data_IF_162611487882
#
_entry.id   IF_162611487882
#
_cell.length_a   1.000
_cell.length_b   1.000
_cell.length_c   1.000
_cell.angle_alpha   90.00
_cell.angle_beta   90.00
_cell.angle_gamma   90.00
#
_symmetry.space_group_name_H-M   'P 1'
#
loop_
_entity.id
_entity.type
_entity.pdbx_description
1 polymer ?
#
# COMPACT_ATOMS: atom_id res chain seq x y z
N UNK A 1 15.01 14.81 -24.63
CA UNK A 1 13.81 14.87 -23.36
C UNK A 1 14.67 13.13 -22.74
N UNK A 2 15.09 13.27 -21.64
CA UNK A 2 15.44 11.85 -20.86
C UNK A 2 14.33 11.57 -20.32
N UNK A 3 14.11 10.15 -20.53
CA UNK A 3 12.48 9.32 -20.01
C UNK A 3 12.70 9.40 -18.41
N UNK A 4 11.70 9.57 -17.95
CA UNK A 4 10.76 9.63 -16.42
C UNK A 4 10.96 7.79 -15.98
N UNK A 5 12.03 7.16 -15.22
CA UNK A 5 12.14 6.74 -14.42
C UNK A 5 10.95 6.09 -13.37
N UNK A 6 9.89 5.29 -13.15
CA UNK A 6 9.27 5.47 -11.94
C UNK A 6 9.32 4.12 -11.69
N UNK A 7 9.78 3.76 -10.58
CA UNK A 7 10.41 2.19 -10.79
C UNK A 7 9.46 1.87 -9.28
N UNK A 8 8.34 1.12 -9.48
CA UNK A 8 7.20 0.22 -9.12
C UNK A 8 7.71 0.16 -7.46
N UNK A 9 8.75 0.30 -6.69
CA UNK A 9 9.79 -0.22 -5.70
C UNK A 9 8.90 0.06 -4.27
N UNK A 10 7.96 1.23 -4.42
CA UNK A 10 7.55 1.81 -3.21
C UNK A 10 6.18 1.07 -2.71
N UNK A 11 6.11 -0.17 -2.73
CA UNK A 11 5.16 -1.04 -1.98
C UNK A 11 5.31 -1.36 -0.35
N UNK A 12 6.26 -1.43 0.35
CA UNK A 12 6.82 -1.71 1.12
C UNK A 12 7.05 -1.01 2.01
N UNK A 13 6.35 -0.25 3.13
CA UNK A 13 6.62 0.64 4.34
C UNK A 13 5.85 1.85 4.74
N UNK A 14 5.43 1.60 5.78
CA UNK A 14 5.77 2.48 7.15
C UNK A 14 4.30 2.57 7.40
N UNK A 15 3.92 2.10 8.54
CA UNK A 15 2.97 2.61 9.49
C UNK A 15 3.75 2.90 10.53
N UNK A 16 4.47 3.92 11.15
CA UNK A 16 4.24 3.98 12.99
C UNK A 16 3.46 4.77 12.85
N UNK A 17 1.93 4.06 13.08
CA UNK A 17 0.91 4.93 13.82
C UNK A 17 1.37 4.48 15.54
N UNK A 18 2.15 5.39 15.99
CA UNK A 18 2.29 5.34 17.36
C UNK A 18 0.51 5.70 17.89
N UNK A 19 -0.14 4.48 17.91
CA UNK A 19 -1.30 4.25 18.88
C UNK A 19 -0.21 4.91 20.35
N UNK A 20 0.13 5.82 20.98
CA UNK A 20 -0.16 6.23 22.22
C UNK A 20 -1.27 6.09 22.57
N UNK A 21 -1.84 4.85 22.81
CA UNK A 21 -2.75 4.56 23.81
C UNK A 21 -2.20 5.39 24.91
N UNK A 22 -2.98 6.35 25.11
CA UNK A 22 -3.35 6.98 26.51
C UNK A 22 -3.85 6.17 27.29
N UNK A 23 -3.79 5.40 28.22
CA UNK A 23 -4.44 4.62 29.06
C UNK A 23 -4.96 5.88 29.97
N UNK A 24 -6.24 6.37 29.60
CA UNK A 24 -6.96 6.66 30.60
C UNK A 24 -8.42 6.01 30.50
N UNK A 25 -8.53 5.07 31.64
CA UNK A 25 -9.70 4.72 32.11
C UNK A 25 -11.07 5.79 32.22
N UNK A 26 -11.34 4.73 31.17
CA UNK A 26 -13.11 5.76 30.91
C UNK A 26 -13.78 4.54 30.26
N UNK A 27 -14.91 4.18 30.86
CA UNK A 27 -15.80 3.28 29.89
C UNK A 27 -16.13 3.83 28.24
N UNK A 28 -15.24 2.47 27.74
CA UNK A 28 -15.71 2.93 26.19
C UNK A 28 -16.89 2.11 26.36
N UNK A 29 -17.78 2.58 24.55
CA UNK A 29 -18.99 1.60 24.62
C UNK A 29 -18.49 0.30 23.82
N UNK A 30 -19.24 -0.90 24.08
CA UNK A 30 -18.66 -1.76 23.47
C UNK A 30 -19.01 -1.82 21.76
N UNK A 31 -18.12 -1.38 21.69
CA UNK A 31 -17.47 -2.09 20.09
C UNK A 31 -17.27 -2.99 19.68
N UNK A 32 -17.90 -3.80 18.40
CA UNK A 32 -17.49 -4.96 18.28
C UNK A 32 -16.13 -5.35 18.44
N UNK A 33 -16.02 -6.52 19.07
CA UNK A 33 -14.42 -7.07 19.54
C UNK A 33 -14.45 -8.33 18.77
N UNK A 34 -13.13 -8.45 17.79
CA UNK A 34 -13.00 -8.96 16.90
C UNK A 34 -12.44 -10.16 17.36
N UNK A 35 -12.73 -11.79 16.58
CA UNK A 35 -12.60 -12.81 17.38
C UNK A 35 -11.14 -12.85 17.83
N UNK A 36 -10.87 -13.43 18.55
CA UNK A 36 -9.48 -13.19 19.35
C UNK A 36 -8.72 -14.19 18.29
N UNK A 37 -9.10 -14.86 17.19
CA UNK A 37 -8.25 -15.59 16.60
C UNK A 37 -8.71 -15.67 15.04
N UNK A 38 -7.63 -14.76 14.48
CA UNK A 38 -7.53 -14.61 13.09
C UNK A 38 -6.69 -15.35 12.32
N UNK A 39 -7.56 -16.39 11.33
CA UNK A 39 -7.36 -16.99 9.90
C UNK A 39 -6.48 -16.18 8.82
N UNK A 40 -5.05 -16.11 8.36
CA UNK A 40 -4.86 -15.38 7.15
C UNK A 40 -4.49 -16.50 5.87
N UNK A 41 -4.27 -16.78 4.65
CA UNK A 41 -4.07 -16.94 3.85
C UNK A 41 -2.70 -16.51 3.27
N UNK A 42 -2.18 -16.86 2.36
CA UNK A 42 -1.34 -16.44 1.36
C UNK A 42 -2.21 -15.83 -0.11
N UNK A 43 -2.28 -14.99 -0.09
CA UNK A 43 -2.61 -14.91 -1.72
C UNK A 43 -1.80 -13.97 -2.61
N UNK A 44 -1.68 -14.41 -4.04
CA UNK A 44 -1.16 -13.57 -4.89
C UNK A 44 -1.63 -12.25 -5.66
N UNK A 45 -1.43 -11.31 -5.88
CA UNK A 45 -1.94 -10.71 -7.04
C UNK A 45 -2.43 -11.10 -8.32
N UNK A 46 -3.70 -11.44 -8.36
CA UNK A 46 -4.46 -12.09 -9.88
C UNK A 46 -4.31 -11.86 -10.76
N UNK A 47 -3.53 -10.86 -11.57
CA UNK A 47 -3.29 -10.34 -12.81
C UNK A 47 -1.87 -10.86 -12.98
N UNK A 48 -0.61 -10.38 -12.59
CA UNK A 48 0.20 -10.52 -13.21
C UNK A 48 1.13 -11.36 -11.92
N UNK A 49 0.62 -11.68 -10.76
CA UNK A 49 1.72 -12.45 -9.86
C UNK A 49 2.69 -10.93 -9.09
N UNK A 50 2.46 -9.91 -9.55
CA UNK A 50 3.38 -8.15 -9.04
C UNK A 50 3.78 -8.82 -7.51
N UNK A 51 2.74 -9.05 -6.47
CA UNK A 51 3.35 -9.57 -5.20
C UNK A 51 2.08 -10.45 -4.21
N UNK A 52 2.68 -11.13 -3.28
CA UNK A 52 2.06 -11.94 -2.22
C UNK A 52 1.45 -11.18 -1.04
N UNK A 53 0.31 -11.51 -0.77
CA UNK A 53 -0.15 -10.91 1.09
C UNK A 53 -0.60 -11.73 1.66
N UNK A 54 -0.85 -11.81 3.02
CA UNK A 54 -1.84 -12.23 3.78
C UNK A 54 -3.38 -12.01 3.52
N UNK A 55 -4.12 -12.25 3.01
CA UNK A 55 -5.07 -12.39 3.44
C UNK A 55 -6.33 -12.73 4.43
N UNK A 56 -7.54 -12.55 5.65
CA UNK A 56 -8.04 -12.78 6.59
C UNK A 56 -8.73 -14.13 5.58
N UNK A 57 -9.21 -14.93 6.08
CA UNK A 57 -9.64 -16.54 5.60
C UNK A 57 -11.59 -15.51 5.51
N UNK A 58 -12.06 -15.96 4.14
CA UNK A 58 -13.09 -15.70 3.66
C UNK A 58 -13.48 -14.21 2.89
N UNK A 59 -12.30 -13.01 3.34
CA UNK A 59 -12.63 -12.27 2.30
C UNK A 59 -12.15 -12.48 1.32
N UNK A 60 -12.36 -10.96 0.28
CA UNK A 60 -12.28 -11.57 -1.37
C UNK A 60 -11.53 -10.26 -1.56
N UNK A 61 -10.80 -10.58 -3.16
CA UNK A 61 -9.94 -9.55 -3.60
C UNK A 61 -11.01 -9.17 -5.09
N UNK A 62 -10.07 -7.87 -5.20
CA UNK A 62 -11.14 -7.00 -6.66
C UNK A 62 -9.71 -6.35 -7.04
N UNK A 63 -9.82 -6.38 -8.43
CA UNK A 63 -8.72 -5.75 -8.92
C UNK A 63 -7.70 -6.66 -9.08
N UNK A 64 -6.10 -5.44 -9.15
CA UNK A 64 -4.99 -5.40 -9.22
C UNK A 64 -4.33 -5.12 -10.42
N UNK A 65 -2.68 -5.94 -10.85
CA UNK A 65 -2.25 -4.67 -11.66
C UNK A 65 -3.42 -4.36 -13.00
N UNK A 66 -3.18 -3.79 -13.82
CA UNK A 66 -3.66 -3.02 -15.05
C UNK A 66 -2.99 -2.32 -15.56
N UNK A 67 -2.84 -2.05 -16.94
CA UNK A 67 -2.28 -1.78 -18.03
C UNK A 67 -3.09 -0.61 -18.77
N UNK A 68 -2.74 0.08 -18.67
CA UNK A 68 -3.40 2.18 -19.68
C UNK A 68 -2.96 1.41 -20.83
N UNK A 69 -4.03 2.03 -21.55
CA UNK A 69 -3.66 1.65 -23.51
C UNK A 69 -3.33 3.20 -23.53
N UNK A 70 -2.50 3.86 -23.89
CA UNK A 70 -2.17 5.28 -24.64
C UNK A 70 -3.32 5.19 -25.23
N UNK A 71 -3.73 4.78 -25.89
CA UNK A 71 -4.61 5.19 -27.55
C UNK A 71 -6.05 5.41 -26.94
N UNK A 72 -6.45 5.30 -25.67
CA UNK A 72 -7.56 4.65 -25.54
C UNK A 72 -8.22 5.51 -24.12
N UNK A 73 -6.62 5.67 -23.28
CA UNK A 73 -7.16 6.46 -22.26
C UNK A 73 -6.01 6.22 -21.48
N UNK A 74 -6.08 7.78 -20.94
CA UNK A 74 -5.02 8.23 -20.01
C UNK A 74 -3.89 8.83 -20.36
N UNK A 75 -3.38 8.66 -22.05
CA UNK A 75 -2.86 9.00 -23.09
C UNK A 75 -1.21 8.37 -22.66
N UNK A 76 0.12 8.57 -23.13
CA UNK A 76 1.32 8.19 -23.11
C UNK A 76 1.79 7.96 -21.78
N UNK A 77 1.61 9.62 -20.75
CA UNK A 77 2.20 9.08 -19.40
C UNK A 77 1.71 8.52 -18.37
N UNK A 78 0.39 8.03 -18.88
CA UNK A 78 -0.29 7.00 -17.74
C UNK A 78 -0.07 5.83 -18.18
N UNK A 79 0.31 5.73 -19.33
CA UNK A 79 0.50 4.28 -19.99
C UNK A 79 2.23 3.67 -19.70
N UNK A 80 3.00 4.37 -18.94
CA UNK A 80 4.36 4.33 -19.12
C UNK A 80 4.51 2.92 -17.61
N UNK A 81 3.74 3.02 -17.01
CA UNK A 81 3.66 2.25 -15.53
C UNK A 81 2.77 1.42 -15.27
N UNK A 82 3.44 0.18 -14.70
CA UNK A 82 1.56 -0.46 -14.26
C UNK A 82 1.13 -0.03 -13.24
N UNK A 83 0.23 -0.09 -13.48
CA UNK A 83 -1.26 0.80 -12.22
C UNK A 83 -1.59 -0.24 -11.45
N UNK A 84 -2.08 -0.14 -10.62
CA UNK A 84 -2.34 -1.02 -9.14
C UNK A 84 -3.93 0.05 -8.64
N UNK A 85 -4.55 -1.04 -8.86
CA UNK A 85 -5.90 -1.16 -8.09
C UNK A 85 -6.58 -2.04 -7.84
N UNK A 86 -6.20 -2.48 -6.44
CA UNK A 86 -6.97 -3.55 -5.73
C UNK A 86 -7.26 -3.54 -4.30
N UNK A 87 -8.39 -4.04 -4.02
CA UNK A 87 -9.20 -4.14 -2.97
C UNK A 87 -9.31 -5.66 -2.16
N UNK A 88 -9.10 -5.17 -1.25
CA UNK A 88 -9.52 -6.67 -0.12
C UNK A 88 -10.95 -6.22 0.79
N UNK A 89 -11.67 -7.02 0.78
CA UNK A 89 -13.00 -6.79 1.33
C UNK A 89 -13.64 -8.26 2.20
N UNK A 90 -14.43 -7.45 3.27
CA UNK A 90 -14.69 -8.75 3.89
C UNK A 90 -15.82 -9.14 3.28
N UNK A 91 -16.52 -8.51 2.75
CA UNK A 91 -18.05 -9.15 2.01
C UNK A 91 -17.73 -8.84 0.54
N UNK A 92 -19.06 -8.73 0.20
CA UNK A 92 -19.45 -7.82 -1.20
C UNK A 92 -19.76 -6.54 -1.04
N UNK A 93 -20.22 -6.31 -0.12
CA UNK A 93 -20.79 -4.81 0.35
C UNK A 93 -19.32 -3.90 0.30
N UNK A 94 -17.83 -4.97 0.67
CA UNK A 94 -16.79 -4.18 0.99
C UNK A 94 -16.74 -3.54 2.50
N UNK A 95 -17.88 -3.70 3.61
CA UNK A 95 -18.15 -3.60 4.80
C UNK A 95 -16.62 -3.38 5.54
N UNK A 96 -16.33 -4.34 5.90
CA UNK A 96 -14.45 -3.94 5.96
C UNK A 96 -13.58 -4.27 4.97
N UNK A 97 -13.02 -3.17 4.53
CA UNK A 97 -12.17 -3.15 3.72
C UNK A 97 -10.99 -2.24 3.16
N UNK A 98 -9.62 -2.57 3.03
CA UNK A 98 -8.56 -2.23 2.26
C UNK A 98 -8.19 -1.70 0.97
N UNK A 99 -7.83 -1.00 0.28
CA UNK A 99 -8.00 -0.72 -1.33
C UNK A 99 -6.47 0.16 -1.34
N UNK A 100 -5.65 -0.30 -2.55
CA UNK A 100 -4.69 0.47 -3.29
C UNK A 100 -5.47 0.96 -4.40
N UNK A 101 -5.35 2.22 -4.20
CA UNK A 101 -5.81 2.88 -5.66
C UNK A 101 -4.69 3.22 -6.51
N UNK A 102 -5.14 3.24 -7.85
CA UNK A 102 -4.24 3.73 -9.00
C UNK A 102 -3.11 5.09 -8.81
N UNK A 103 -1.95 4.81 -9.07
CA UNK A 103 -1.47 6.18 -9.25
C UNK A 103 -1.59 6.68 -10.89
N UNK A 104 -1.93 8.20 -10.62
CA UNK A 104 -2.50 8.78 -12.42
C UNK A 104 -1.15 9.87 -11.95
N UNK A 105 -1.37 10.33 -13.37
CA UNK A 105 -0.51 11.29 -13.55
C UNK A 105 -0.66 12.62 -13.87
N UNK A 106 -0.89 14.17 -13.39
CA UNK A 106 -1.47 15.39 -13.69
C UNK A 106 -0.95 16.51 -14.45
N UNK A 107 -1.10 16.82 -14.75
CA UNK A 107 -0.64 18.22 -15.54
C UNK A 107 -0.82 19.33 -14.72
N UNK A 108 0.02 19.99 -14.49
CA UNK A 108 -0.42 21.53 -13.36
C UNK A 108 0.27 22.77 -14.59
N UNK A 109 -0.47 23.36 -15.41
CA UNK A 109 0.08 24.40 -15.71
C UNK A 109 0.60 25.82 -15.33
N UNK A 110 0.97 25.95 -13.99
CA UNK A 110 1.57 26.85 -13.04
C UNK A 110 3.18 27.42 -14.54
N UNK A 111 3.99 26.17 -14.97
CA UNK A 111 5.28 26.55 -16.03
C UNK A 111 4.91 26.74 -17.19
N UNK A 112 3.47 26.59 -17.90
CA UNK A 112 3.08 27.16 -19.22
C UNK A 112 2.15 28.06 -19.23
N UNK A 113 2.04 29.01 -18.79
CA UNK A 113 1.28 30.29 -18.62
C UNK A 113 0.56 30.47 -19.63
N UNK A 114 1.35 30.94 -20.59
CA UNK A 114 0.58 31.20 -22.38
C UNK A 114 -0.76 30.34 -23.07
N UNK A 115 -0.32 29.09 -22.36
CA UNK A 115 -1.37 28.16 -22.89
C UNK A 115 -2.07 27.74 -21.80
N UNK A 116 -2.31 28.56 -20.51
CA UNK A 116 -2.92 28.08 -19.91
C UNK A 116 -4.27 28.01 -19.99
N UNK A 117 -4.46 29.16 -20.08
CA UNK A 117 -6.12 29.79 -20.75
C UNK A 117 -6.42 28.33 -21.77
N UNK A 118 -6.11 28.07 -22.65
CA UNK A 118 -6.71 26.97 -23.40
C UNK A 118 -7.02 25.38 -22.63
N UNK A 119 -6.60 25.15 -21.81
CA UNK A 119 -6.25 24.33 -20.89
C UNK A 119 -6.82 24.14 -19.42
N UNK A 120 -7.85 24.23 -18.94
CA UNK A 120 -9.05 24.57 -17.85
C UNK A 120 -8.77 23.67 -16.70
N UNK A 121 -8.69 23.73 -15.70
CA UNK A 121 -8.55 22.79 -14.56
C UNK A 121 -9.91 21.81 -14.96
N UNK A 122 -9.36 20.31 -15.26
CA UNK A 122 -9.84 18.98 -15.62
C UNK A 122 -10.16 18.78 -17.28
N UNK A 123 -9.61 19.82 -17.60
CA UNK A 123 -9.56 19.58 -19.53
C UNK A 123 -8.19 18.11 -19.08
N UNK A 124 -8.23 17.94 -20.48
CA UNK A 124 -7.56 16.77 -21.48
C UNK A 124 -6.08 17.74 -21.57
N UNK A 125 -4.78 17.20 -21.12
CA UNK A 125 -3.79 17.97 -21.51
C UNK A 125 -2.63 16.51 -22.33
N UNK A 126 -2.57 15.91 -23.30
CA UNK A 126 -1.87 14.67 -23.75
C UNK A 126 -2.24 13.38 -22.93
N UNK A 127 -3.78 13.58 -22.63
CA UNK A 127 -3.86 12.17 -21.72
C UNK A 127 -3.92 12.55 -20.80
N UNK A 128 -3.75 13.37 -19.80
CA UNK A 128 -3.65 13.42 -18.54
C UNK A 128 -4.54 14.68 -18.17
N UNK A 129 -5.23 14.72 -16.75
CA UNK A 129 -6.16 15.70 -16.55
C UNK A 129 -5.02 17.11 -16.05
N UNK A 130 -5.92 18.19 -16.37
CA UNK A 130 -5.13 19.27 -15.95
C UNK A 130 -5.72 19.38 -14.74
N UNK A 131 -4.74 19.64 -14.13
CA UNK A 131 -5.08 19.85 -12.11
C UNK A 131 -4.07 20.61 -11.57
N UNK A 132 -4.47 21.80 -10.81
CA UNK A 132 -3.51 22.56 -10.32
C UNK A 132 -2.67 21.88 -9.13
N UNK A 133 -1.37 21.30 -8.79
CA UNK A 133 -1.01 20.50 -7.49
C UNK A 133 -1.32 20.87 -6.59
N UNK A 134 -1.76 19.57 -5.55
CA UNK A 134 -2.17 20.34 -3.99
C UNK A 134 -1.51 19.48 -3.23
N UNK A 135 -1.93 19.76 -2.10
CA UNK A 135 -0.98 18.89 -0.77
C UNK A 135 -1.75 17.71 -0.89
N UNK A 136 -1.23 16.43 0.21
CA UNK A 136 -1.61 15.48 -0.27
C UNK A 136 -3.04 14.96 0.67
N UNK A 137 -3.31 16.03 1.92
CA UNK A 137 -4.51 15.83 2.55
C UNK A 137 -5.51 16.71 1.73
N UNK A 138 -5.50 17.30 1.02
CA UNK A 138 -6.28 18.30 -0.15
C UNK A 138 -6.32 17.30 -1.34
N UNK A 139 -5.70 16.54 -1.77
CA UNK A 139 -6.05 15.07 -3.06
C UNK A 139 -6.51 14.21 -2.41
N UNK A 140 -6.68 14.01 -1.02
CA UNK A 140 -7.17 12.78 -0.52
C UNK A 140 -8.91 13.57 -0.47
N UNK A 141 -9.22 14.44 0.34
CA UNK A 141 -10.67 14.65 0.00
C UNK A 141 -11.39 15.21 -1.26
N UNK A 142 -10.43 15.94 -2.29
CA UNK A 142 -10.71 16.36 -3.31
C UNK A 142 -11.21 15.21 -4.53
N UNK A 143 -9.84 14.40 -4.83
CA UNK A 143 -10.13 13.22 -5.83
C UNK A 143 -9.71 11.91 -5.45
N UNK A 144 -9.21 11.45 -4.23
CA UNK A 144 -9.50 10.50 -3.64
C UNK A 144 -10.40 10.18 -3.60
N UNK A 145 -11.28 10.23 -2.33
CA UNK A 145 -12.51 10.05 -1.78
C UNK A 145 -13.51 10.24 -2.79
N UNK A 146 -13.92 10.85 -4.14
CA UNK A 146 -14.94 11.05 -4.59
C UNK A 146 -14.19 9.69 -5.74
N UNK A 147 -13.26 9.59 -5.93
CA UNK A 147 -13.30 8.30 -6.82
C UNK A 147 -13.13 7.04 -6.16
N UNK A 148 -12.92 6.94 -5.04
CA UNK A 148 -13.30 5.83 -4.29
C UNK A 148 -14.68 5.55 -3.86
N UNK A 149 -15.29 6.46 -3.88
CA UNK A 149 -17.49 6.37 -3.46
C UNK A 149 -17.56 7.18 -4.40
N UNK A 150 -17.73 7.01 -5.63
CA UNK A 150 -18.49 7.51 -6.52
C UNK A 150 -19.92 7.50 -6.16
N UNK A 151 -20.44 9.33 -6.20
CA UNK A 151 -21.84 9.58 -6.08
C UNK A 151 -21.97 9.59 -4.42
N UNK A 152 -21.41 9.27 -3.21
CA UNK A 152 -21.31 10.01 -2.22
C UNK A 152 -21.26 11.28 -1.90
N UNK A 153 -22.09 12.16 -0.79
CA UNK A 153 -21.71 13.99 -0.76
C UNK A 153 -19.70 13.25 -0.27
N UNK A 154 -19.25 14.57 0.45
CA UNK A 154 -18.20 15.06 0.24
C UNK A 154 -18.14 14.35 2.19
N UNK A 155 -17.12 13.76 2.61
CA UNK A 155 -17.22 13.38 3.76
C UNK A 155 -16.76 14.50 4.92
N UNK A 156 -17.32 13.86 6.17
CA UNK A 156 -16.89 14.28 7.23
C UNK A 156 -15.37 14.54 7.46
N UNK A 157 -14.31 15.47 7.64
CA UNK A 157 -13.11 14.90 7.99
C UNK A 157 -13.16 15.45 9.36
N UNK A 158 -12.56 13.94 9.78
CA UNK A 158 -11.92 13.84 10.97
C UNK A 158 -10.58 14.23 11.37
N UNK A 159 -9.91 13.67 11.51
CA UNK A 159 -8.73 14.06 11.18
C UNK A 159 -7.72 14.13 9.90
N UNK A 160 -6.73 15.45 9.87
CA UNK A 160 -5.32 15.35 9.07
C UNK A 160 -4.26 15.65 9.66
N UNK A 161 -3.52 14.33 9.10
CA UNK A 161 -2.00 14.31 9.83
C UNK A 161 -1.10 14.55 8.64
N UNK A 162 0.20 15.11 8.88
CA UNK A 162 1.42 15.18 7.90
C UNK A 162 1.90 13.88 7.90
N UNK A 163 2.52 13.33 6.98
CA UNK A 163 3.06 12.10 6.69
C UNK A 163 4.56 11.87 6.42
N UNK A 164 5.31 12.91 6.98
CA UNK A 164 6.54 13.54 5.83
C UNK A 164 7.78 12.26 6.15
N UNK A 165 7.75 11.09 7.19
CA UNK A 165 8.49 9.98 6.86
C UNK A 165 7.90 9.03 6.01
N UNK A 166 6.78 8.94 5.67
CA UNK A 166 6.15 8.12 4.04
C UNK A 166 6.76 8.93 3.34
N UNK A 167 6.47 10.36 2.50
CA UNK A 167 6.75 10.64 1.76
C UNK A 167 8.77 10.68 1.90
N UNK A 168 9.52 10.99 3.02
CA UNK A 168 11.30 11.02 2.83
C UNK A 168 11.32 9.25 2.49
N UNK A 169 10.65 8.33 2.20
CA UNK A 169 10.95 6.75 2.18
C UNK A 169 10.85 6.74 0.87
N UNK A 170 10.00 7.34 0.13
CA UNK A 170 9.35 7.30 -1.23
C UNK A 170 10.04 8.16 -1.61
N UNK A 171 11.14 9.02 -1.46
CA UNK A 171 12.17 9.70 -2.30
C UNK A 171 13.33 9.13 -1.74
N UNK A 172 13.65 8.55 -0.89
CA UNK A 172 14.69 7.47 -1.17
C UNK A 172 14.67 6.56 -1.32
N UNK A 173 13.44 5.72 -1.73
CA UNK A 173 13.16 4.93 -3.07
C UNK A 173 13.66 5.14 -4.62
N UNK A 174 12.91 6.41 -4.93
CA UNK A 174 13.21 7.67 -5.81
C UNK A 174 14.77 8.44 -6.48
N UNK A 175 15.61 7.68 -5.44
CA UNK A 175 16.97 8.31 -5.32
C UNK A 175 17.88 8.51 -6.32
N UNK A 176 17.26 7.64 -7.13
CA UNK A 176 18.11 7.09 -8.25
C UNK A 176 17.26 7.76 -9.67
N UNK A 177 16.44 8.46 -9.71
CA UNK A 177 15.92 9.09 -10.36
C UNK A 177 16.33 10.57 -10.72
N UNK A 178 17.27 11.03 -11.14
CA UNK A 178 17.71 12.12 -11.70
C UNK A 178 17.19 13.28 -12.31
N UNK A 179 16.37 13.60 -11.06
CA UNK A 179 15.27 14.55 -11.05
C UNK A 179 15.04 15.16 -9.78
N UNK A 180 15.17 16.78 -9.39
CA UNK A 180 14.75 17.32 -8.40
C UNK A 180 12.74 17.14 -8.29
N UNK A 181 12.36 16.22 -7.14
CA UNK A 181 11.07 15.72 -6.93
C UNK A 181 10.84 16.22 -5.84
N UNK A 182 9.49 16.96 -5.77
CA UNK A 182 8.94 17.20 -4.01
C UNK A 182 8.34 15.91 -4.09
N UNK A 183 8.27 15.72 -2.46
CA UNK A 183 6.90 14.56 -1.79
C UNK A 183 6.10 15.22 -0.49
N UNK A 184 4.63 15.23 -0.86
CA UNK A 184 4.10 15.25 0.54
C UNK A 184 3.35 14.45 0.78
N UNK A 185 3.34 13.70 1.99
CA UNK A 185 2.58 12.44 2.46
C UNK A 185 1.56 13.42 3.79
N UNK A 186 0.41 12.42 3.79
CA UNK A 186 -0.97 12.78 4.32
C UNK A 186 -1.58 11.81 4.68
N UNK A 187 -2.22 11.80 5.36
CA UNK A 187 -3.35 10.68 5.89
C UNK A 187 -4.40 11.70 6.76
N UNK A 188 -5.76 11.36 6.04
CA UNK A 188 -7.03 12.16 6.20
C UNK A 188 -7.93 10.66 7.08
N UNK A 189 -8.51 11.24 7.84
CA UNK A 189 -9.32 9.92 8.54
C UNK A 189 -10.46 10.68 8.55
N UNK A 190 -11.74 10.25 7.55
CA UNK A 190 -12.90 10.70 6.86
C UNK A 190 -13.84 9.71 8.07
N UNK A 191 -15.36 10.38 7.90
CA UNK A 191 -16.28 9.90 8.42
C UNK A 191 -17.72 10.24 7.83
N UNK A 192 -18.21 9.41 6.96
CA UNK A 192 -19.24 9.20 5.92
C UNK A 192 -20.69 8.36 5.96
N UNK A 193 -21.53 7.82 5.68
CA UNK A 193 -22.69 7.02 5.95
C UNK A 193 -22.87 6.72 4.09
N UNK A 194 -23.01 5.23 4.49
CA UNK A 194 -22.92 4.32 3.20
C UNK A 194 -24.20 3.51 3.41
N UNK A 195 -24.95 3.44 2.66
CA UNK A 195 -26.41 2.31 2.73
C UNK A 195 -26.33 1.87 4.86
N UNK A 196 -26.64 2.97 4.81
CA UNK A 196 -27.18 3.23 6.26
C UNK A 196 -26.35 2.90 7.56
N UNK A 197 -24.53 2.89 7.26
CA UNK A 197 -23.97 2.71 8.02
C UNK A 197 -22.94 3.53 8.26
N UNK A 198 -22.49 3.80 9.35
CA UNK A 198 -21.70 4.91 9.04
C UNK A 198 -20.23 4.07 9.48
N UNK A 199 -19.56 4.49 8.01
CA UNK A 199 -18.15 4.05 8.26
C UNK A 199 -16.88 5.56 8.43
N UNK A 200 -15.84 4.84 9.66
CA UNK A 200 -14.64 5.32 9.55
C UNK A 200 -13.79 4.85 8.39
N UNK A 201 -13.10 5.69 7.93
CA UNK A 201 -12.23 4.90 6.98
C UNK A 201 -10.94 6.44 6.89
N UNK A 202 -9.53 5.66 7.08
CA UNK A 202 -8.22 6.41 7.30
C UNK A 202 -7.49 6.16 5.53
N UNK A 203 -7.51 7.35 5.11
CA UNK A 203 -6.87 7.59 3.44
C UNK A 203 -5.32 8.32 3.83
N UNK A 204 -4.36 7.07 3.20
CA UNK A 204 -3.28 7.57 2.76
C UNK A 204 -2.70 8.31 1.49
N UNK A 205 -1.82 8.93 1.24
CA UNK A 205 -1.45 9.40 -0.08
C UNK A 205 -0.23 10.41 0.26
N UNK A 206 0.93 10.28 -1.14
CA UNK A 206 2.01 10.77 -1.48
C UNK A 206 1.86 11.59 -2.42
N UNK A 207 1.95 12.86 -2.57
CA UNK A 207 2.19 13.94 -3.62
C UNK A 207 3.30 14.12 -4.31
N UNK A 208 3.55 13.73 -5.44
CA UNK A 208 4.89 13.91 -5.69
C UNK A 208 5.14 15.07 -6.53
N UNK A 209 5.90 15.87 -6.76
CA UNK A 209 6.14 17.03 -7.71
C UNK A 209 7.28 16.61 -8.11
N UNK A 210 7.08 16.92 -9.66
CA UNK A 210 8.02 16.60 -10.84
C UNK A 210 8.98 17.83 -10.86
N UNK A 211 8.74 18.72 -10.26
CA UNK A 211 8.75 20.28 -9.98
C UNK A 211 9.04 21.04 -11.46
N UNK A 212 10.16 21.89 -11.81
CA UNK A 212 10.13 22.26 -13.36
C UNK A 212 10.76 22.04 -14.24
N UNK A 213 11.76 21.26 -14.09
CA UNK A 213 12.20 20.13 -14.74
C UNK A 213 11.27 19.05 -15.65
N UNK A 214 9.81 18.49 -14.39
CA UNK A 214 8.74 18.31 -14.71
C UNK A 214 8.28 18.83 -15.53
N UNK A 215 8.61 20.13 -16.02
CA UNK A 215 7.27 20.82 -16.51
C UNK A 215 5.77 21.00 -15.99
N UNK A 216 5.57 21.01 -14.89
CA UNK A 216 4.32 21.03 -14.08
C UNK A 216 3.64 19.62 -14.28
N UNK A 217 4.64 18.63 -14.65
CA UNK A 217 4.22 17.00 -14.31
C UNK A 217 3.72 17.05 -12.43
N UNK A 218 2.93 16.30 -12.02
CA UNK A 218 3.06 15.80 -10.32
C UNK A 218 1.97 14.35 -10.91
N UNK A 219 2.13 13.09 -9.65
CA UNK A 219 1.42 12.26 -9.58
C UNK A 219 1.13 12.08 -8.11
N UNK A 220 0.10 11.03 -7.54
CA UNK A 220 -0.29 10.70 -6.65
C UNK A 220 0.55 9.35 -6.44
N UNK A 221 1.36 9.19 -5.01
CA UNK A 221 2.02 7.85 -5.15
C UNK A 221 1.45 7.05 -3.93
N UNK A 222 1.47 5.75 -3.53
CA UNK A 222 1.12 4.77 -2.45
C UNK A 222 -0.27 5.19 -1.69
N UNK A 223 -1.04 5.84 -2.69
CA UNK A 223 -2.02 5.86 -2.42
C UNK A 223 -3.17 4.39 -1.61
N UNK A 224 -3.39 4.62 -0.66
CA UNK A 224 -4.09 3.57 0.19
C UNK A 224 -5.51 3.92 1.38
N UNK A 225 -6.55 3.09 0.92
CA UNK A 225 -7.75 3.16 1.94
C UNK A 225 -7.99 2.03 2.77
N UNK A 226 -8.16 2.69 4.70
CA UNK A 226 -8.94 1.24 5.55
C UNK A 226 -10.10 1.59 5.74
N UNK A 227 -10.89 1.23 5.38
CA UNK A 227 -12.43 1.12 6.20
C UNK A 227 -13.30 0.19 6.94
N UNK A 228 -14.19 0.80 7.34
CA UNK A 228 -15.00 -0.37 8.45
C UNK A 228 -15.73 0.40 9.13
N UNK A 229 -17.23 -0.52 9.76
CA UNK A 229 -17.69 0.73 10.17
C UNK A 229 -16.94 1.14 11.73
N UNK A 230 -17.79 2.36 11.75
CA UNK A 230 -16.91 3.53 12.87
C UNK A 230 -16.25 2.89 14.20
N UNK A 231 -17.73 2.08 14.68
CA UNK A 231 -17.59 1.41 16.31
C UNK A 231 -16.48 0.24 16.06
N UNK A 232 -16.38 -0.39 14.57
CA UNK A 232 -15.37 -1.39 15.02
C UNK A 232 -13.89 -1.12 14.21
N UNK A 233 -14.07 0.13 13.63
CA UNK A 233 -12.76 0.47 13.37
C UNK A 233 -11.14 0.49 13.78
N UNK A 234 -11.50 0.62 14.81
CA UNK A 234 -9.90 0.71 15.99
C UNK A 234 -9.71 -0.77 16.16
N UNK A 235 -10.82 -1.59 16.43
CA UNK A 235 -10.49 -3.18 16.14
C UNK A 235 -10.19 -4.01 15.10
N UNK A 236 -10.20 -3.31 13.83
CA UNK A 236 -9.62 -3.65 12.69
C UNK A 236 -8.37 -3.47 12.08
N UNK A 237 -7.71 -2.54 13.01
CA UNK A 237 -6.54 -1.65 12.76
C UNK A 237 -5.13 -2.83 12.91
N UNK A 238 -5.46 -3.78 13.84
CA UNK A 238 -4.64 -4.54 14.08
C UNK A 238 -4.15 -5.66 12.23
N UNK A 239 -5.44 -5.95 12.10
CA UNK A 239 -5.70 -6.88 11.07
C UNK A 239 -4.98 -6.17 9.56
N UNK A 240 -5.34 -4.79 9.63
CA UNK A 240 -4.96 -4.18 8.32
C UNK A 240 -3.52 -3.25 8.56
N UNK A 241 -3.16 -3.89 9.91
CA UNK A 241 -1.22 -3.39 9.99
C UNK A 241 -0.86 -4.92 9.24
N UNK A 242 -0.99 -6.32 9.73
CA UNK A 242 -1.00 -7.73 9.43
C UNK A 242 -0.93 -7.89 7.82
N UNK A 243 -2.30 -7.21 7.04
CA UNK A 243 -2.02 -7.60 5.59
C UNK A 243 -0.82 -6.17 4.88
N UNK A 244 -0.68 -5.37 5.47
CA UNK A 244 0.29 -4.39 4.91
C UNK A 244 1.82 -4.87 4.83
N UNK A 245 1.67 -5.27 6.28
CA UNK A 245 3.05 -5.89 6.91
C UNK A 245 3.72 -7.32 5.82
N UNK A 246 2.65 -8.00 5.50
CA UNK A 246 2.84 -9.33 5.23
C UNK A 246 3.39 -9.23 3.60
N UNK A 247 3.14 -7.74 2.48
CA UNK A 247 3.46 -7.65 1.39
C UNK A 247 4.75 -8.30 0.94
N UNK A 248 4.79 -9.28 -0.04
CA UNK A 248 5.99 -9.39 -0.62
C UNK A 248 6.22 -9.36 -1.97
N UNK A 249 7.19 -8.55 -2.61
CA UNK A 249 7.12 -8.37 -4.13
C UNK A 249 7.53 -9.66 -5.04
N UNK A 250 7.20 -10.17 -5.86
CA UNK A 250 8.07 -10.92 -6.70
C UNK A 250 8.82 -10.24 -7.47
N UNK A 251 10.33 -10.42 -7.42
CA UNK A 251 11.20 -9.82 -7.77
C UNK A 251 11.37 -10.09 -9.70
N UNK A 252 10.98 -11.24 -9.98
CA UNK A 252 10.70 -11.29 -11.29
C UNK A 252 9.92 -10.88 -12.24
N UNK A 253 8.88 -10.13 -11.32
CA UNK A 253 7.99 -9.09 -12.25
C UNK A 253 8.68 -7.65 -12.19
N UNK A 254 9.08 -7.44 -10.87
CA UNK A 254 9.49 -6.47 -10.76
C UNK A 254 10.55 -5.96 -11.89
N UNK A 255 11.93 -6.95 -11.68
CA UNK A 255 12.85 -7.15 -12.95
C UNK A 255 12.06 -7.18 -14.17
N UNK A 256 11.29 -7.57 -14.80
CA UNK A 256 10.31 -7.81 -15.50
C UNK A 256 9.69 -6.33 -16.24
N UNK A 257 8.82 -5.50 -15.16
CA UNK A 257 8.36 -4.26 -15.30
C UNK A 257 9.46 -3.45 -15.52
N UNK A 258 10.51 -2.85 -14.54
CA UNK A 258 11.83 -2.27 -14.96
C UNK A 258 12.10 -2.28 -16.79
N UNK A 259 12.49 -3.48 -17.00
CA UNK A 259 12.69 -3.95 -18.36
C UNK A 259 11.76 -3.50 -19.19
N UNK A 260 10.56 -3.60 -19.21
CA UNK A 260 9.38 -3.55 -19.75
C UNK A 260 9.23 -2.10 -20.21
N UNK A 261 9.32 -1.02 -18.95
CA UNK A 261 9.42 0.32 -18.60
C UNK A 261 10.77 0.94 -19.79
N UNK A 262 11.89 0.07 -19.95
CA UNK A 262 12.66 1.01 -20.51
C UNK A 262 12.49 0.30 -21.76
N UNK A 263 12.15 -0.48 -22.83
CA UNK A 263 11.71 -0.73 -24.14
C UNK A 263 10.35 0.34 -24.09
N UNK A 264 9.41 0.26 -23.55
CA UNK A 264 8.29 1.22 -24.05
C UNK A 264 8.57 2.69 -23.82
N UNK A 265 9.80 3.03 -23.21
CA UNK A 265 10.24 4.59 -23.63
C UNK A 265 11.82 4.73 -24.42
N UNK A 266 11.92 3.64 -24.60
CA UNK A 266 13.10 3.96 -26.18
C UNK A 266 14.15 4.63 -25.49
N UNK A 267 15.27 3.56 -24.09
CA UNK A 267 15.79 4.14 -23.55
C UNK A 267 17.24 3.75 -23.80
N UNK A 268 18.11 4.60 -24.46
CA UNK A 268 19.29 4.32 -24.46
C UNK A 268 20.32 3.71 -23.82
N UNK A 269 21.21 2.85 -24.10
CA UNK A 269 22.60 1.99 -23.69
C UNK A 269 22.61 1.99 -22.04
N UNK A 270 23.14 3.73 -21.79
CA UNK A 270 23.67 4.25 -20.49
C UNK A 270 22.67 4.02 -19.23
N UNK A 271 20.96 4.04 -19.35
CA UNK A 271 20.45 4.02 -18.95
C UNK A 271 20.16 2.15 -18.64
N UNK A 272 20.01 1.16 -19.00
CA UNK A 272 20.30 -0.02 -19.12
C UNK A 272 21.81 -0.63 -18.20
N UNK A 273 22.34 0.28 -18.29
CA UNK A 273 23.62 0.03 -17.57
C UNK A 273 23.28 0.58 -16.13
N UNK A 274 22.78 1.23 -15.85
CA UNK A 274 22.27 1.95 -14.56
C UNK A 274 20.88 1.58 -13.78
N UNK A 275 20.40 0.62 -14.86
CA UNK A 275 19.00 -0.62 -14.40
C UNK A 275 20.02 -1.40 -13.72
N UNK A 276 20.89 -1.93 -14.44
CA UNK A 276 21.57 -3.32 -13.71
C UNK A 276 22.22 -2.85 -12.39
N UNK A 277 22.79 -1.93 -12.23
CA UNK A 277 23.04 -0.84 -10.99
C UNK A 277 22.50 -1.00 -9.49
N UNK A 278 20.83 -0.82 -10.40
CA UNK A 278 19.81 -0.91 -9.52
C UNK A 278 19.69 -2.12 -8.87
N UNK A 279 19.26 -3.20 -10.20
CA UNK A 279 19.05 -4.50 -9.78
C UNK A 279 19.90 -5.22 -8.81
N UNK A 280 21.35 -4.69 -8.88
CA UNK A 280 21.92 -5.40 -7.81
C UNK A 280 22.32 -4.46 -6.57
N UNK A 281 21.80 -3.51 -6.91
CA UNK A 281 21.68 -2.64 -5.50
C UNK A 281 19.85 -3.14 -4.85
N UNK A 282 19.16 -3.26 -5.31
CA UNK A 282 18.06 -3.76 -4.54
C UNK A 282 18.17 -5.52 -4.20
N UNK A 283 18.80 -6.20 -4.69
CA UNK A 283 19.48 -7.08 -4.27
C UNK A 283 20.06 -6.97 -3.62
N UNK A 284 20.86 -5.81 -3.26
CA UNK A 284 21.90 -5.81 -2.04
C UNK A 284 21.28 -5.19 -0.98
N UNK A 285 20.45 -4.38 -0.99
CA UNK A 285 19.46 -3.08 -0.26
C UNK A 285 18.56 -4.68 0.39
N UNK A 286 17.85 -5.45 -0.02
CA UNK A 286 17.32 -6.86 0.51
C UNK A 286 18.50 -7.58 1.57
N UNK A 287 19.84 -7.96 0.97
CA UNK A 287 20.78 -8.46 1.53
C UNK A 287 20.91 -7.31 2.62
N UNK A 288 21.02 -6.22 2.57
CA UNK A 288 21.49 -5.34 3.70
C UNK A 288 20.55 -5.35 4.77
N UNK A 289 19.17 -4.92 4.06
CA UNK A 289 17.82 -5.19 5.09
C UNK A 289 17.83 -6.41 5.92
N UNK A 290 18.63 -7.23 5.86
CA UNK A 290 19.04 -8.54 6.76
C UNK A 290 19.74 -8.34 6.95
N UNK A 291 20.81 -7.46 7.21
CA UNK A 291 21.62 -6.75 8.74
C UNK A 291 21.31 -6.52 9.71
N UNK A 292 21.25 -7.52 10.58
CA UNK A 292 20.83 -7.40 12.16
C UNK A 292 20.35 -6.09 12.64
N UNK A 293 20.67 -5.06 12.44
CA UNK A 293 20.51 -3.89 13.34
C UNK A 293 19.88 -2.70 12.11
N UNK A 294 19.44 -3.11 11.02
CA UNK A 294 18.59 -2.33 10.63
C UNK A 294 17.09 -2.79 10.11
N UNK A 295 17.41 -4.46 10.19
CA UNK A 295 15.89 -5.22 10.60
C UNK A 295 15.36 -5.14 11.59
N UNK A 296 16.41 -5.41 12.77
CA UNK A 296 15.38 -5.42 14.12
C UNK A 296 14.43 -4.08 14.45
N UNK A 297 15.11 -2.70 13.78
CA UNK A 297 14.58 -1.56 14.23
C UNK A 297 13.34 -1.31 12.72
N UNK A 298 13.23 -1.98 11.44
CA UNK A 298 12.33 -2.56 10.52
C UNK A 298 11.38 -2.86 10.90
N UNK A 299 11.83 -4.41 11.90
CA UNK A 299 10.41 -5.03 12.22
C UNK A 299 9.79 -4.26 13.68
N UNK A 300 10.51 -3.57 14.07
CA UNK A 300 9.46 -3.08 15.33
C UNK A 300 8.92 -2.02 14.38
N UNK A 301 9.22 -0.83 13.39
CA UNK A 301 8.84 -0.29 13.02
C UNK A 301 7.67 -0.34 12.21
N UNK A 302 7.59 -1.73 11.60
CA UNK A 302 6.49 -2.22 10.54
C UNK A 302 5.31 -2.63 11.43
N UNK A 303 5.75 -3.27 13.12
CA UNK A 303 4.84 -3.95 13.96
C UNK A 303 4.84 -5.78 13.17
N UNK A 304 6.36 -6.01 13.23
CA UNK A 304 6.55 -7.43 12.27
C UNK A 304 7.62 -8.08 13.49
N UNK A 305 7.47 -9.10 13.13
CA UNK A 305 8.56 -9.97 13.81
C UNK A 305 8.94 -10.89 12.73
N UNK A 306 10.14 -11.97 13.16
CA UNK A 306 10.45 -12.95 12.54
C UNK A 306 9.77 -14.53 13.42
N UNK A 307 9.68 -15.05 12.22
CA UNK A 307 9.27 -16.53 12.78
C UNK A 307 9.35 -17.38 12.16
N UNK A 308 9.79 -18.42 12.50
CA UNK A 308 10.53 -19.71 12.04
C UNK A 308 9.29 -21.01 11.73
N UNK A 309 9.43 -21.19 9.98
CA UNK A 309 8.18 -21.81 9.59
C UNK A 309 8.68 -23.61 10.20
N UNK A 310 7.77 -23.41 11.04
CA UNK A 310 8.06 -25.66 11.49
C UNK A 310 7.83 -26.60 10.30
N UNK A 311 7.50 -25.87 9.46
CA UNK A 311 7.64 -27.15 7.95
C UNK A 311 8.97 -26.92 7.52
N UNK A 312 8.50 -25.84 6.57
CA UNK A 312 10.01 -25.11 5.88
C UNK A 312 11.05 -25.12 6.39
N UNK A 313 11.54 -24.82 7.79
CA UNK A 313 12.46 -24.22 8.67
C UNK A 313 12.89 -23.14 8.42
N UNK A 314 12.61 -22.26 7.14
CA UNK A 314 12.98 -21.15 6.62
C UNK A 314 12.10 -19.88 7.48
N UNK A 315 12.73 -18.88 7.41
CA UNK A 315 12.67 -17.54 8.62
C UNK A 315 11.92 -17.15 7.47
N UNK A 316 10.45 -16.55 8.24
CA UNK A 316 9.18 -15.72 7.64
C UNK A 316 8.65 -14.43 8.41
N UNK A 317 8.91 -13.21 7.76
CA UNK A 317 8.18 -12.12 8.55
C UNK A 317 6.66 -12.14 8.67
N UNK A 318 6.01 -11.88 9.83
CA UNK A 318 5.06 -11.90 10.10
C UNK A 318 4.86 -11.06 11.16
N UNK A 319 3.57 -10.28 11.59
CA UNK A 319 2.61 -10.03 12.58
C UNK A 319 2.56 -9.80 14.03
N UNK A 320 3.66 -9.10 14.52
CA UNK A 320 4.25 -8.99 16.13
C UNK A 320 2.93 -8.29 16.94
N UNK A 321 1.92 -7.92 16.58
CA UNK A 321 0.25 -7.57 17.38
C UNK A 321 -0.13 -9.01 18.44
N UNK A 322 0.27 -10.27 17.97
CA UNK A 322 -0.44 -11.37 18.21
C UNK A 322 1.11 -12.31 18.51
N UNK A 323 0.77 -12.99 20.21
CA UNK A 323 1.32 -13.38 20.98
C UNK A 323 1.44 -14.59 20.39
N UNK A 324 0.94 -15.54 18.97
CA UNK A 324 1.50 -17.06 19.01
C UNK A 324 0.81 -16.99 17.30
N UNK A 325 1.63 -17.63 16.66
CA UNK A 325 1.21 -17.81 15.08
C UNK A 325 1.48 -19.42 14.96
N UNK A 326 0.29 -19.59 14.30
CA UNK A 326 0.25 -21.12 13.96
C UNK A 326 0.43 -21.28 12.20
N UNK A 327 1.27 -22.52 11.98
CA UNK A 327 0.98 -22.59 10.34
C UNK A 327 0.99 -23.95 9.96
N UNK A 328 0.19 -24.28 8.83
CA UNK A 328 0.01 -25.87 8.45
C UNK A 328 0.81 -26.10 7.24
N UNK A 329 0.74 -27.04 6.57
CA UNK A 329 2.14 -27.50 5.42
C UNK A 329 1.17 -26.84 3.88
N UNK A 330 -0.16 -25.95 4.22
CA UNK A 330 -0.72 -25.52 2.93
C UNK A 330 -0.33 -23.87 3.09
N UNK A 331 0.62 -23.52 3.70
CA UNK A 331 1.34 -21.99 4.45
C UNK A 331 -0.25 -21.45 4.67
N UNK A 332 -1.19 -22.15 5.46
CA UNK A 332 -2.57 -21.28 6.57
C UNK A 332 -1.67 -21.11 7.36
N UNK A 333 -2.42 -19.64 7.65
CA UNK A 333 -1.85 -19.02 9.21
C UNK A 333 -2.84 -18.66 9.87
N UNK A 334 -2.48 -18.98 11.04
CA UNK A 334 -3.47 -19.06 12.48
C UNK A 334 -2.48 -17.62 12.81
N UNK A 335 -3.24 -16.70 13.72
CA UNK A 335 -2.49 -15.65 14.59
C UNK A 335 -3.69 -15.58 16.13
N UNK A 336 -3.54 -15.42 16.71
CA UNK A 336 -3.75 -15.34 18.40
C UNK A 336 -3.65 -15.21 19.33
N UNK A 337 -4.07 -14.32 20.62
CA UNK A 337 -3.47 -14.04 22.09
C UNK A 337 -3.56 -14.55 23.01
N UNK A 338 -5.20 -15.99 22.66
CA UNK A 338 -5.23 -16.92 23.00
C UNK A 338 -4.48 -18.11 23.27
N UNK A 339 -3.41 -17.92 24.57
CA UNK A 339 -2.75 -19.05 24.82
C UNK A 339 -3.16 -20.94 25.11
N UNK A 340 -4.32 -20.66 25.05
CA UNK A 340 -5.15 -22.19 25.42
C UNK A 340 -5.64 -22.36 24.47
N UNK A 341 -5.06 -21.74 23.08
CA UNK A 341 -6.06 -21.98 21.91
C UNK A 341 -4.83 -23.67 20.96
N UNK A 342 -5.82 -24.00 20.55
CA UNK A 342 -4.96 -25.45 19.60
C UNK A 342 -6.03 -25.55 18.49
N UNK A 343 -5.63 -24.79 17.20
CA UNK A 343 -5.95 -25.18 16.03
C UNK A 343 -6.61 -26.56 15.71
N UNK A 344 -5.55 -27.64 16.40
CA UNK A 344 -5.62 -29.00 16.08
C UNK A 344 -6.72 -29.80 16.98
N UNK A 345 -7.56 -29.06 17.66
CA UNK A 345 -8.65 -29.56 18.54
C UNK A 345 -9.40 -28.92 18.19
N UNK A 346 -9.47 -27.43 16.95
CA UNK A 346 -10.75 -26.76 16.75
C UNK A 346 -11.42 -27.34 15.40
N UNK A 347 -12.66 -27.79 15.66
CA UNK A 347 -13.46 -28.42 13.98
C UNK A 347 -13.48 -27.33 13.47
N UNK A 348 -13.56 -26.44 13.59
CA UNK A 348 -14.13 -25.68 12.53
C UNK A 348 -12.68 -25.66 11.49
N UNK A 349 -11.45 -25.31 11.55
CA UNK A 349 -10.64 -25.49 11.67
C UNK A 349 -9.79 -26.41 10.18
N UNK A 350 -9.55 -26.21 9.06
CA UNK A 350 -9.23 -27.40 8.08
C UNK A 350 -8.39 -28.34 9.26
N UNK A 351 -8.48 -29.72 8.75
CA UNK A 351 -7.94 -30.92 8.57
C UNK A 351 -6.72 -31.04 8.79
N UNK A 352 -5.78 -30.23 8.17
CA UNK A 352 -4.71 -30.70 8.26
C UNK A 352 -3.91 -29.63 9.52
N UNK A 353 -2.48 -30.58 9.95
CA UNK A 353 -2.22 -30.39 11.23
C UNK A 353 -1.50 -29.04 11.08
N UNK A 354 -1.44 -28.17 12.47
CA UNK A 354 -1.11 -27.33 12.43
C UNK A 354 0.41 -27.23 13.85
N UNK A 355 1.19 -26.72 13.07
CA UNK A 355 2.21 -26.76 14.36
C UNK A 355 2.71 -24.96 14.84
N UNK A 356 3.25 -24.65 15.78
CA UNK A 356 2.99 -23.57 16.34
C UNK A 356 4.71 -23.01 15.75
N UNK A 357 4.65 -21.55 15.14
CA UNK A 357 5.93 -21.04 14.35
C UNK A 357 6.42 -20.19 15.07
N UNK A 358 7.48 -20.55 15.94
CA UNK A 358 8.24 -19.69 16.99
C UNK A 358 8.76 -18.36 16.75
N UNK A 359 8.86 -17.44 17.34
CA UNK A 359 9.84 -16.39 16.75
C UNK A 359 11.17 -16.61 17.24
N UNK A 360 12.19 -16.61 16.23
CA UNK A 360 13.30 -16.39 15.68
C UNK A 360 14.02 -16.12 16.81
N UNK A 361 15.13 -17.24 17.39
CA UNK A 361 15.79 -16.21 18.97
C UNK A 361 16.94 -15.69 17.90
N UNK A 362 17.24 -13.94 18.05
CA UNK A 362 18.14 -13.61 17.89
C UNK A 362 19.09 -13.39 19.24
#
# INVERSE_FOLDING_TARGET
MKPFFTIFLTFIMVWNLSAQATKKGGNQPKGGQLPQTMIFTKVSEPNENAFSLLLPKGWQTKGGIMRVNPMTSGGSANAIDAKLDFAMMSDENATVAMRWLPEVMFFDMRYSPMIAPMFPPGSNYNGMTVMPIMDANTFIAQVVFPYAHPGLPAPEIIERKAAPEIAKKIQYDDRFIPLQMQYDGGITTVRYVENGITYKEMILAVVQDFGQTGAGLWKNRSTLGFRAPEAEFEAWVPVFMTVIGSVQMNMQWVIGEIQGQVQRNQIQKETLDRLRELDNEILESQRKTNSQINHDMFLNITGQEEYVNPYTKQTETGSNEWDYRWVNSNNEIIYTNDGSYNPNADQSVNQTEYQLSPIKKR
#
